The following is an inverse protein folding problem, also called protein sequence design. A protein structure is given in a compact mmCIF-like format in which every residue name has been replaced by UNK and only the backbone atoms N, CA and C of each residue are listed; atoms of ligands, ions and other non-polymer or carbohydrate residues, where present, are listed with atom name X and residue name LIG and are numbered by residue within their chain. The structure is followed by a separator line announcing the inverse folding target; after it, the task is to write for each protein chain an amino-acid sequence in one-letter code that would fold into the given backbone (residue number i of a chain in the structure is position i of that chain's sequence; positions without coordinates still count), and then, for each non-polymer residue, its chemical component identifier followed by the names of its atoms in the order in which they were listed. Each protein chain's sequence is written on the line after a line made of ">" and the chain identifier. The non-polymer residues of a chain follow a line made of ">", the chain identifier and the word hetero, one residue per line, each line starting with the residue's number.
data_IF_561749880918
#
_entry.id   IF_561749880918
#
_cell.length_a   1.000
_cell.length_b   1.000
_cell.length_c   1.000
_cell.angle_alpha   90.00
_cell.angle_beta   90.00
_cell.angle_gamma   90.00
#
_symmetry.space_group_name_H-M   'P 1'
#
loop_
_entity.id
_entity.type
_entity.pdbx_description
1 polymer ?
#
# COMPACT_ATOMS: atom_id res chain seq x y z
N UNK A 1 -8.47 3.16 -29.76
CA UNK A 1 -7.41 2.36 -28.47
C UNK A 1 -7.99 0.82 -28.17
N UNK A 2 -6.71 0.33 -28.46
CA UNK A 2 -7.07 -1.28 -28.27
C UNK A 2 -7.55 -1.27 -26.71
N UNK A 3 -9.08 -2.42 -26.79
CA UNK A 3 -9.58 -2.80 -25.49
C UNK A 3 -8.76 -3.74 -24.63
N UNK A 4 -8.01 -3.47 -23.38
CA UNK A 4 -8.07 -4.47 -22.27
C UNK A 4 -8.72 -5.53 -21.82
N UNK A 5 -8.21 -6.63 -21.85
CA UNK A 5 -9.47 -7.67 -21.60
C UNK A 5 -8.93 -8.48 -20.58
N UNK A 6 -10.08 -9.00 -19.49
CA UNK A 6 -8.99 -9.61 -18.24
C UNK A 6 -8.43 -11.28 -18.87
N UNK A 7 -6.99 -11.00 -18.21
CA UNK A 7 -6.11 -12.30 -18.89
C UNK A 7 -7.10 -13.64 -18.22
N UNK A 8 -6.83 -13.30 -16.98
CA UNK A 8 -7.22 -14.41 -16.03
C UNK A 8 -7.65 -13.79 -14.47
N UNK A 9 -8.28 -14.32 -13.80
CA UNK A 9 -8.84 -14.22 -12.30
C UNK A 9 -8.45 -15.50 -11.34
N UNK A 10 -7.68 -14.86 -10.37
CA UNK A 10 -7.57 -15.77 -9.48
C UNK A 10 -7.53 -15.45 -8.06
N UNK A 11 -7.76 -16.98 -7.08
CA UNK A 11 -8.11 -16.27 -5.60
C UNK A 11 -6.99 -16.37 -4.95
N UNK A 12 -6.90 -15.57 -3.78
CA UNK A 12 -6.18 -15.19 -2.86
C UNK A 12 -5.72 -16.42 -2.28
N UNK A 13 -4.47 -17.00 -2.16
CA UNK A 13 -4.06 -18.21 -0.60
C UNK A 13 -4.07 -17.73 0.22
N UNK A 14 -4.13 -19.07 1.48
CA UNK A 14 -4.38 -18.75 2.80
C UNK A 14 -3.51 -17.43 3.16
N UNK A 15 -3.96 -16.84 4.33
CA UNK A 15 -3.71 -15.78 5.38
C UNK A 15 -2.54 -16.57 5.78
N UNK A 16 -1.37 -15.62 5.81
CA UNK A 16 -0.27 -15.77 7.07
C UNK A 16 -0.15 -14.77 7.56
N UNK A 17 0.77 -15.05 8.09
CA UNK A 17 1.40 -13.55 9.65
C UNK A 17 2.91 -13.54 8.86
N UNK A 18 3.07 -12.05 8.77
CA UNK A 18 3.99 -11.11 8.73
C UNK A 18 4.16 -9.75 9.85
N UNK A 19 5.47 -10.31 11.02
CA UNK A 19 5.61 -10.36 12.26
C UNK A 19 4.26 -10.45 12.99
N UNK A 20 4.00 -10.30 13.87
CA UNK A 20 2.92 -10.91 14.95
C UNK A 20 1.61 -9.63 14.05
N UNK A 21 1.65 -8.71 13.88
CA UNK A 21 1.00 -7.39 13.51
C UNK A 21 -0.02 -7.88 12.50
N UNK A 22 0.24 -8.45 11.57
CA UNK A 22 0.04 -8.28 10.19
C UNK A 22 -0.29 -9.55 9.41
N UNK A 23 -1.56 -9.93 9.65
CA UNK A 23 -2.34 -11.07 9.04
C UNK A 23 -2.87 -11.28 7.26
N UNK A 24 -1.91 -11.73 6.08
CA UNK A 24 -2.07 -11.35 5.27
C UNK A 24 -2.68 -11.84 3.85
N UNK A 25 -3.26 -12.52 3.07
CA UNK A 25 -3.32 -12.84 2.00
C UNK A 25 -1.94 -11.92 1.03
N UNK A 26 -1.33 -13.07 0.25
CA UNK A 26 -0.62 -12.82 -0.87
C UNK A 26 -1.39 -12.92 -2.27
N UNK A 27 -1.06 -11.53 -3.14
CA UNK A 27 -1.76 -11.37 -4.32
C UNK A 27 -0.47 -12.16 -5.38
N UNK A 28 0.81 -10.91 -5.26
CA UNK A 28 1.71 -11.13 -6.05
C UNK A 28 2.77 -11.39 -5.05
N UNK A 29 3.76 -12.34 -5.52
CA UNK A 29 4.04 -13.01 -6.31
C UNK A 29 3.25 -14.50 -6.66
N UNK A 30 2.19 -14.64 -5.71
CA UNK A 30 2.08 -15.84 -5.38
C UNK A 30 0.27 -16.07 -7.04
N UNK A 31 1.07 -15.62 -8.45
CA UNK A 31 -0.17 -15.90 -9.25
C UNK A 31 0.79 -17.05 -9.95
N UNK A 32 0.00 -18.41 -9.82
CA UNK A 32 0.87 -19.51 -10.90
C UNK A 32 0.53 -19.19 -12.44
N UNK A 33 1.87 -19.47 -12.69
CA UNK A 33 1.79 -19.21 -14.28
C UNK A 33 1.76 -17.69 -14.64
N UNK A 34 2.11 -16.67 -14.32
CA UNK A 34 3.00 -15.58 -14.23
C UNK A 34 4.07 -15.06 -13.08
N UNK A 35 4.89 -14.21 -14.74
CA UNK A 35 6.47 -14.25 -14.23
C UNK A 35 6.74 -12.39 -13.71
N UNK A 36 7.83 -12.54 -12.96
CA UNK A 36 7.65 -11.27 -12.05
C UNK A 36 7.81 -10.21 -13.08
N UNK A 37 8.15 -10.42 -14.67
CA UNK A 37 8.34 -9.60 -15.58
C UNK A 37 6.84 -8.94 -16.24
N UNK A 38 5.94 -10.17 -16.27
CA UNK A 38 4.85 -9.38 -16.53
C UNK A 38 3.97 -8.90 -15.43
N UNK A 39 4.17 -9.17 -14.42
CA UNK A 39 3.85 -8.04 -13.45
C UNK A 39 4.45 -6.66 -13.03
N UNK A 40 5.99 -6.89 -13.35
CA UNK A 40 6.71 -5.37 -13.18
C UNK A 40 6.06 -4.14 -13.89
N UNK A 41 5.64 -3.02 -12.90
CA UNK A 41 6.66 -2.70 -11.47
C UNK A 41 6.40 -3.42 -10.01
N UNK A 42 5.06 -4.31 -10.12
CA UNK A 42 4.25 -4.36 -9.24
C UNK A 42 5.04 -6.04 -8.99
N UNK A 43 5.76 -5.84 -7.51
CA UNK A 43 6.72 -7.32 -7.18
C UNK A 43 6.02 -8.02 -6.11
N UNK A 44 5.24 -7.08 -5.23
CA UNK A 44 4.51 -7.25 -4.39
C UNK A 44 3.10 -7.06 -3.97
N UNK A 45 1.71 -7.82 -3.87
CA UNK A 45 0.83 -6.99 -2.71
C UNK A 45 0.07 -7.97 -2.17
N UNK A 46 0.09 -7.52 -0.35
CA UNK A 46 -0.20 -8.23 0.55
C UNK A 46 -1.52 -7.63 1.15
N UNK A 47 -2.28 -8.33 1.26
CA UNK A 47 -3.66 -7.65 1.66
C UNK A 47 -4.03 -8.16 3.19
N UNK A 48 -4.13 -7.45 4.06
CA UNK A 48 -4.45 -7.49 5.26
C UNK A 48 -5.98 -7.42 5.23
N UNK A 49 -6.64 -8.54 5.16
CA UNK A 49 -8.30 -7.90 4.98
C UNK A 49 -8.86 -7.79 6.54
N UNK A 50 -9.97 -7.14 6.31
CA UNK A 50 -10.80 -6.52 7.43
C UNK A 50 -10.86 -7.19 8.57
N UNK A 51 -10.38 -6.70 9.99
CA UNK A 51 -10.83 -7.91 11.06
C UNK A 51 -10.58 -6.88 12.38
N UNK A 52 -10.87 -7.66 13.26
CA UNK A 52 -11.22 -7.22 14.48
C UNK A 52 -9.76 -7.49 15.37
N UNK A 53 -9.34 -6.14 15.90
CA UNK A 53 -7.74 -6.25 16.84
C UNK A 53 -7.83 -5.62 18.02
N UNK A 54 -7.73 -7.01 19.27
CA UNK A 54 -7.91 -6.73 20.46
C UNK A 54 -7.26 -5.24 20.89
N UNK A 55 -7.42 -4.76 21.78
CA UNK A 55 -6.52 -4.07 22.66
C UNK A 55 -5.47 -4.37 23.44
N UNK A 56 -4.43 -3.63 23.04
CA UNK A 56 -2.64 -4.38 23.35
C UNK A 56 -1.74 -3.28 23.99
N UNK A 57 -1.36 -3.46 25.35
CA UNK A 57 -0.69 -2.11 25.45
C UNK A 57 0.94 -2.44 24.90
N UNK A 58 1.15 -3.80 23.94
CA UNK A 58 2.41 -3.63 23.06
C UNK A 58 2.03 -3.89 21.82
N UNK A 59 2.34 -2.89 20.82
CA UNK A 59 2.00 -2.99 19.68
C UNK A 59 2.06 -4.51 18.61
N UNK A 60 1.49 -5.07 18.09
CA UNK A 60 1.91 -6.01 17.26
C UNK A 60 2.74 -5.35 15.86
N UNK A 61 3.24 -6.25 15.64
CA UNK A 61 3.40 -5.63 14.22
C UNK A 61 5.05 -6.40 13.43
N UNK A 62 5.75 -5.41 12.04
CA UNK A 62 7.24 -5.99 12.01
C UNK A 62 8.35 -5.28 12.78
N UNK A 63 9.35 -6.51 13.25
CA UNK A 63 10.69 -5.68 13.73
C UNK A 63 11.91 -5.09 12.80
N UNK A 64 12.89 -4.45 13.05
CA UNK A 64 13.44 -4.10 11.86
C UNK A 64 14.17 -4.88 11.14
N UNK A 65 13.96 -4.70 9.50
CA UNK A 65 13.73 -5.25 8.48
C UNK A 65 14.13 -4.67 7.46
N UNK A 66 15.53 -5.00 6.35
CA UNK A 66 16.37 -4.05 5.46
C UNK A 66 14.73 -4.45 3.93
N UNK A 67 14.93 -3.21 3.19
CA UNK A 67 14.55 -3.09 2.15
C UNK A 67 15.78 -2.43 1.17
N UNK A 68 15.61 -3.13 -0.32
CA UNK A 68 16.74 -1.96 -1.12
C UNK A 68 15.78 -2.35 -2.36
N UNK A 69 16.13 -1.29 -3.90
CA UNK A 69 15.98 -1.07 -4.76
C UNK A 69 14.80 -1.35 -5.70
N UNK A 70 14.30 -0.93 -4.26
CA UNK A 70 12.12 -0.98 -4.52
C UNK A 70 11.59 0.03 -3.62
N UNK A 71 10.23 0.25 -3.94
CA UNK A 71 9.54 1.12 -3.17
C UNK A 71 8.44 0.42 -2.29
N UNK A 72 8.09 1.05 -1.34
CA UNK A 72 6.75 0.24 -0.38
C UNK A 72 5.89 0.95 -0.11
N UNK A 73 4.78 0.63 -0.47
CA UNK A 73 3.04 1.65 -0.71
C UNK A 73 2.73 0.92 0.83
N UNK A 74 2.23 1.76 1.74
CA UNK A 74 1.53 1.07 2.14
C UNK A 74 -0.35 1.65 2.57
N UNK A 75 -1.54 1.13 2.34
CA UNK A 75 -2.61 2.06 1.79
C UNK A 75 -3.53 1.35 3.55
N UNK A 76 -3.91 2.12 4.16
CA UNK A 76 -4.65 2.24 5.44
C UNK A 76 -5.82 2.24 5.08
N UNK A 77 -6.86 1.09 4.74
CA UNK A 77 -8.59 1.22 4.66
C UNK A 77 -9.34 1.34 6.55
N UNK A 78 -8.50 0.64 7.57
CA UNK A 78 -8.78 0.79 8.73
C UNK A 78 -7.72 0.51 9.76
N UNK A 79 -7.72 0.95 10.60
CA UNK A 79 -6.77 1.57 11.48
C UNK A 79 -6.03 2.32 11.95
N UNK A 80 -4.92 2.29 12.30
CA UNK A 80 -3.67 3.36 12.09
C UNK A 80 -2.21 2.28 12.39
N UNK A 81 -1.56 2.35 11.23
CA UNK A 81 -0.05 2.02 11.41
C UNK A 81 1.29 3.23 11.52
N UNK A 82 2.03 2.93 12.80
CA UNK A 82 3.35 3.43 12.93
C UNK A 82 4.24 2.84 12.18
N UNK A 83 5.73 4.04 11.87
CA UNK A 83 6.49 3.28 11.23
C UNK A 83 7.79 4.12 11.31
N UNK A 84 9.28 3.51 11.47
CA UNK A 84 10.24 4.18 11.60
C UNK A 84 11.32 3.85 10.67
N UNK A 85 12.26 4.73 10.03
CA UNK A 85 13.43 4.33 9.41
C UNK A 85 14.57 4.64 9.73
N UNK A 86 15.61 3.89 9.32
CA UNK A 86 17.07 4.50 9.58
C UNK A 86 17.89 5.87 8.98
N UNK A 87 17.01 6.34 8.18
CA UNK A 87 16.61 7.84 7.23
C UNK A 87 16.53 9.00 8.22
N UNK A 88 15.80 8.39 9.42
CA UNK A 88 14.79 9.33 11.15
C UNK A 88 13.83 9.85 9.99
N UNK A 89 13.00 9.07 9.26
CA UNK A 89 11.92 8.95 9.01
C UNK A 89 10.96 8.27 9.77
N UNK A 90 9.46 8.57 9.96
CA UNK A 90 8.57 8.20 10.78
C UNK A 90 7.28 8.93 10.59
N UNK A 91 6.40 8.22 10.99
CA UNK A 91 4.77 9.14 11.37
C UNK A 91 3.89 7.56 11.67
N UNK A 92 2.42 8.06 11.36
CA UNK A 92 1.84 7.46 11.39
C UNK A 92 0.46 7.68 10.46
N UNK A 93 0.09 6.39 9.75
CA UNK A 93 -0.96 6.93 9.04
C UNK A 93 -1.92 6.03 9.06
N UNK A 94 -3.70 6.83 9.04
CA UNK A 94 -4.43 6.43 9.68
C UNK A 94 -5.38 6.29 8.12
N UNK A 95 -6.70 5.51 8.76
CA UNK A 95 -7.73 5.56 7.76
C UNK A 95 -7.43 6.58 6.96
N UNK A 96 -7.49 6.27 5.38
CA UNK A 96 -7.73 6.51 4.21
C UNK A 96 -6.08 7.13 3.92
N UNK A 97 -5.39 6.95 5.10
CA UNK A 97 -3.92 7.58 4.22
C UNK A 97 -2.65 6.67 4.03
N UNK A 98 -1.96 7.09 3.27
CA UNK A 98 -1.02 6.24 2.10
C UNK A 98 0.43 6.60 2.73
N UNK A 99 1.16 5.60 2.94
CA UNK A 99 2.69 5.82 3.16
C UNK A 99 3.32 5.35 1.78
N UNK A 100 4.24 6.12 1.29
CA UNK A 100 5.33 5.48 0.27
C UNK A 100 6.82 5.97 0.77
N UNK A 101 7.07 5.14 0.43
CA UNK A 101 8.71 4.63 0.96
C UNK A 101 9.45 4.60 -0.06
N UNK A 102 10.05 5.39 -0.57
CA UNK A 102 11.37 4.80 -1.77
C UNK A 102 12.77 4.17 -1.24
N UNK A 103 13.14 2.92 -0.73
CA UNK A 103 14.15 2.35 -0.06
C UNK A 103 15.53 2.65 -1.22
N UNK A 104 15.25 2.71 -2.20
CA UNK A 104 16.24 3.05 -3.38
C UNK A 104 17.64 2.28 -2.53
N UNK A 105 18.55 3.42 -2.37
CA UNK A 105 20.01 2.31 -2.19
C UNK A 105 19.95 1.06 -0.98
N UNK A 106 19.30 1.44 -0.17
CA UNK A 106 18.50 0.63 1.08
C UNK A 106 18.60 1.26 2.33
N UNK A 107 17.28 0.69 3.09
CA UNK A 107 17.14 1.74 4.41
C UNK A 107 16.83 0.11 5.41
N UNK A 108 17.12 0.47 6.60
CA UNK A 108 16.19 -0.50 7.54
C UNK A 108 14.95 0.20 7.90
N UNK A 109 13.91 -0.41 8.18
CA UNK A 109 12.83 0.44 8.92
C UNK A 109 12.14 -0.97 9.95
N UNK A 110 10.85 -0.25 10.37
CA UNK A 110 9.98 -1.17 11.64
C UNK A 110 8.62 -0.39 11.34
N UNK A 111 7.78 -1.49 11.87
CA UNK A 111 6.12 -1.00 11.13
C UNK A 111 5.15 -1.74 12.58
N UNK A 112 4.40 -0.97 12.67
CA UNK A 112 3.68 -1.65 13.85
C UNK A 112 2.01 -1.05 13.95
N UNK A 113 1.04 -1.41 14.52
CA UNK A 113 -0.06 -0.76 14.68
C UNK A 113 0.65 0.28 15.36
N UNK A 114 -0.32 1.36 15.27
CA UNK A 114 0.33 2.73 16.08
C UNK A 114 -0.55 2.81 17.68
N UNK A 115 0.88 2.94 18.28
CA UNK A 115 0.73 2.67 19.68
C UNK A 115 -0.45 3.29 20.56
N UNK A 116 -1.09 4.14 20.39
CA UNK A 116 -2.52 4.80 20.83
C UNK A 116 -3.53 4.11 20.72
N UNK A 117 -3.82 3.61 19.31
CA UNK A 117 -4.63 2.71 18.19
C UNK A 117 -4.49 1.31 19.03
N UNK A 118 -3.64 0.63 19.18
CA UNK A 118 -3.05 -0.72 19.58
C UNK A 118 -3.74 -0.45 21.16
N UNK A 119 -3.45 0.52 22.11
CA UNK A 119 -4.62 0.44 23.40
C UNK A 119 -5.90 0.14 23.15
N UNK A 120 -6.56 0.62 22.29
CA UNK A 120 -7.84 0.56 21.84
C UNK A 120 -8.43 -0.38 21.34
N UNK A 121 -7.65 -1.22 20.37
CA UNK A 121 -7.79 -2.12 19.30
C UNK A 121 -9.43 -1.35 18.47
N UNK A 122 -9.37 -2.31 17.39
CA UNK A 122 -10.42 -1.90 16.99
C UNK A 122 -10.51 -2.74 15.12
N UNK A 123 -11.21 -2.03 14.51
CA UNK A 123 -11.20 -2.57 12.80
C UNK A 123 -10.03 -2.27 12.10
N UNK A 124 -9.25 -3.26 11.95
CA UNK A 124 -7.48 -3.21 10.99
C UNK A 124 -8.04 -3.75 9.34
N UNK A 125 -7.45 -3.05 8.57
CA UNK A 125 -7.24 -3.15 7.39
C UNK A 125 -6.75 -2.49 6.51
N UNK A 126 -5.63 -3.47 5.62
CA UNK A 126 -4.22 -2.44 4.81
C UNK A 126 -4.12 -3.29 3.65
N UNK A 127 -3.44 -2.37 2.52
CA UNK A 127 -2.62 -3.17 1.31
C UNK A 127 -1.02 -2.85 1.61
N UNK A 128 -0.60 -3.56 1.31
CA UNK A 128 1.01 -3.26 1.42
C UNK A 128 1.57 -3.77 -0.11
N UNK A 129 2.27 -2.36 -0.58
CA UNK A 129 2.17 -2.87 -2.42
C UNK A 129 3.71 -2.60 -2.52
N UNK A 130 4.78 -3.53 -3.00
CA UNK A 130 5.97 -3.17 -3.48
C UNK A 130 5.90 -2.98 -4.94
N UNK A 131 6.63 -1.74 -4.83
CA UNK A 131 6.77 -1.36 -6.75
C UNK A 131 8.56 -1.10 -6.99
N UNK A 132 9.07 -2.06 -8.29
CA UNK A 132 10.33 -2.15 -8.47
C UNK A 132 10.48 -0.71 -8.73
N UNK A 133 11.55 -0.26 -8.81
CA UNK A 133 12.72 0.57 -9.65
C UNK A 133 13.39 0.57 -10.38
N UNK A 134 13.39 1.06 -11.34
CA UNK A 134 14.29 1.15 -13.20
C UNK A 134 15.91 0.99 -12.77
N UNK A 135 16.46 0.22 -12.93
CA UNK A 135 18.12 0.62 -12.66
C UNK A 135 18.52 1.83 -12.25
N UNK A 136 18.72 2.60 -13.29
CA UNK A 136 19.68 3.84 -12.77
C UNK A 136 18.64 4.79 -11.60
N UNK A 137 17.42 4.13 -10.97
CA UNK A 137 17.11 4.42 -9.79
C UNK A 137 17.20 3.91 -8.66
N UNK A 138 17.90 2.46 -8.64
CA UNK A 138 17.94 1.57 -7.85
C UNK A 138 18.93 2.09 -6.45
N UNK A 139 19.74 2.65 -6.50
CA UNK A 139 20.88 3.23 -6.14
C UNK A 139 21.02 4.58 -5.73
N UNK A 140 19.74 5.33 -5.84
CA UNK A 140 19.21 6.62 -5.59
C UNK A 140 19.03 6.83 -4.00
N UNK A 141 19.10 8.20 -3.36
CA UNK A 141 18.91 8.27 -1.82
C UNK A 141 17.30 7.76 -1.39
N UNK A 142 16.99 7.25 -0.43
CA UNK A 142 15.96 6.38 0.20
C UNK A 142 14.98 7.97 0.44
N UNK A 143 14.37 7.48 -0.08
CA UNK A 143 12.93 8.85 -0.05
C UNK A 143 11.53 8.63 0.79
N UNK A 144 10.91 9.47 1.38
CA UNK A 144 9.53 9.15 2.18
C UNK A 144 8.54 10.03 1.60
N UNK A 145 7.24 9.61 1.51
CA UNK A 145 6.09 10.22 1.32
C UNK A 145 4.61 9.91 2.30
N UNK A 146 4.16 10.66 2.60
CA UNK A 146 3.32 10.79 3.33
C UNK A 146 2.14 11.77 2.57
N UNK A 147 0.94 10.71 2.40
CA UNK A 147 -0.12 11.30 1.49
C UNK A 147 -1.15 11.24 2.55
N UNK A 148 -1.96 12.34 3.57
CA UNK A 148 -2.74 12.13 3.74
C UNK A 148 -3.72 12.50 2.93
N UNK A 149 -4.98 11.33 2.78
CA UNK A 149 -6.60 10.73 2.54
C UNK A 149 -6.65 12.79 1.94
N UNK A 150 -6.80 13.73 2.60
CA UNK A 150 -7.36 15.04 1.84
C UNK A 150 -6.79 15.48 0.84
N UNK A 151 -5.13 15.07 0.90
CA UNK A 151 -4.66 15.57 -0.48
C UNK A 151 -5.02 15.04 -1.81
N UNK A 152 -5.03 13.56 -1.43
CA UNK A 152 -5.22 12.75 -2.72
C UNK A 152 -6.69 13.65 -3.49
N UNK A 153 -6.09 13.29 -5.19
CA UNK A 153 -7.26 14.11 -5.94
C UNK A 153 -8.50 13.01 -5.93
N UNK A 154 -9.60 13.71 -6.26
CA UNK A 154 -11.05 13.10 -6.49
C UNK A 154 -11.58 13.30 -7.15
N UNK A 155 -12.19 11.79 -8.14
CA UNK A 155 -12.97 12.20 -9.22
C UNK A 155 -14.70 11.59 -8.81
N UNK A 156 -15.78 12.02 -8.76
CA UNK A 156 -16.42 11.27 -8.73
C UNK A 156 -17.47 10.90 -9.88
N UNK A 157 -17.84 10.02 -9.82
CA UNK A 157 -18.31 9.24 -10.48
C UNK A 157 -19.43 8.99 -11.26
N UNK A 158 -20.01 9.43 -12.45
CA UNK A 158 -21.52 9.62 -13.23
C UNK A 158 -22.20 9.16 -12.38
N UNK A 159 -23.89 9.47 -12.19
CA UNK A 159 -24.55 8.78 -11.90
C UNK A 159 -25.06 8.32 -10.47
N UNK A 160 -24.13 8.75 -9.27
CA UNK A 160 -23.51 8.65 -8.06
C UNK A 160 -23.14 7.22 -8.06
N UNK A 161 -22.33 6.92 -8.66
CA UNK A 161 -21.98 5.29 -9.02
C UNK A 161 -20.95 5.48 -7.54
N UNK A 162 -19.81 6.41 -7.08
CA UNK A 162 -19.43 6.02 -6.21
C UNK A 162 -18.10 7.66 -6.48
N UNK A 163 -16.86 7.02 -5.98
CA UNK A 163 -15.72 8.08 -6.04
C UNK A 163 -14.48 7.69 -6.29
N UNK A 164 -13.79 8.08 -7.39
CA UNK A 164 -11.83 7.45 -7.70
C UNK A 164 -11.63 8.40 -6.42
N UNK A 165 -10.35 8.07 -5.96
CA UNK A 165 -9.14 8.32 -4.76
C UNK A 165 -8.13 8.08 -5.72
N UNK A 166 -7.38 9.36 -5.91
CA UNK A 166 -6.02 9.23 -6.88
C UNK A 166 -5.04 9.42 -6.20
N UNK A 167 -4.46 8.30 -5.84
CA UNK A 167 -2.72 8.21 -5.23
C UNK A 167 -1.51 8.90 -5.86
N UNK A 168 -1.58 7.82 -7.03
CA UNK A 168 -0.56 7.90 -8.22
C UNK A 168 -1.39 8.03 -9.71
N UNK A 169 -0.27 8.88 -10.49
CA UNK A 169 -1.14 8.97 -11.79
C UNK A 169 -1.94 10.09 -12.01
N UNK A 170 -2.89 9.87 -13.02
CA UNK A 170 -3.90 10.69 -13.31
C UNK A 170 -5.31 9.92 -13.53
N UNK A 171 -6.56 10.08 -13.63
CA UNK A 171 -8.14 9.63 -14.10
C UNK A 171 -8.55 10.41 -14.00
N UNK A 172 -9.56 10.55 -15.03
CA UNK A 172 -10.27 11.75 -15.69
C UNK A 172 -9.80 13.21 -15.54
N UNK A 173 -8.65 13.57 -15.88
CA UNK A 173 -8.19 14.92 -15.19
C UNK A 173 -7.79 14.97 -13.96
N UNK A 174 -8.25 14.22 -13.24
CA UNK A 174 -7.75 14.24 -11.91
C UNK A 174 -6.11 13.36 -10.97
N UNK A 175 -5.55 14.31 -10.70
CA UNK A 175 -3.82 13.68 -10.28
C UNK A 175 -4.08 13.22 -9.19
N UNK A 176 -3.10 12.20 -8.97
CA UNK A 176 -2.40 12.10 -7.36
C UNK A 176 -1.31 12.64 -6.82
N UNK A 177 -1.19 12.97 -5.69
CA UNK A 177 0.00 13.59 -5.20
C UNK A 177 1.11 12.78 -5.45
N UNK A 178 1.09 11.40 -5.14
CA UNK A 178 2.50 10.48 -5.29
C UNK A 178 3.00 10.76 -6.78
N UNK A 179 4.68 11.14 -6.38
CA UNK A 179 5.84 11.16 -7.00
C UNK A 179 6.28 9.75 -7.14
N UNK A 180 6.38 9.32 -8.35
CA UNK A 180 6.87 7.91 -8.79
C UNK A 180 7.91 8.04 -9.83
N UNK A 181 8.66 6.41 -9.43
CA UNK A 181 10.14 6.51 -10.58
C UNK A 181 9.60 6.37 -12.05
N UNK A 182 8.72 5.51 -11.95
CA UNK A 182 7.76 4.51 -12.84
C UNK A 182 6.83 5.31 -13.09
N UNK A 183 5.99 5.32 -14.39
CA UNK A 183 4.57 5.66 -14.56
C UNK A 183 3.21 4.33 -14.00
N UNK A 184 3.07 4.91 -12.82
CA UNK A 184 1.88 4.20 -11.94
C UNK A 184 0.58 4.90 -11.75
N UNK A 185 -0.56 3.77 -12.21
CA UNK A 185 -1.93 4.53 -11.70
C UNK A 185 -1.99 3.65 -10.52
N UNK A 186 -1.71 4.27 -9.90
CA UNK A 186 -2.79 3.43 -8.20
C UNK A 186 -3.51 4.37 -7.86
N UNK A 187 -4.91 3.87 -7.58
CA UNK A 187 -6.17 4.66 -7.20
C UNK A 187 -6.80 3.37 -6.50
N UNK A 188 -8.35 4.01 -5.19
CA UNK A 188 -9.38 3.76 -4.96
C UNK A 188 -10.68 3.84 -5.45
N UNK A 189 -10.83 2.89 -5.68
CA UNK A 189 -12.72 3.50 -6.01
C UNK A 189 -13.46 2.33 -5.37
N UNK A 190 -14.06 3.70 -4.57
CA UNK A 190 -15.45 3.35 -3.12
C UNK A 190 -16.49 3.49 -4.59
N UNK A 191 -17.35 2.41 -4.78
CA UNK A 191 -18.80 1.90 -5.28
C UNK A 191 -19.28 2.36 -4.68
N UNK A 192 -20.42 3.23 -4.74
CA UNK A 192 -21.98 2.79 -4.20
C UNK A 192 -22.99 1.71 -4.95
N UNK A 193 -24.06 1.24 -3.76
CA UNK A 193 -24.41 -0.38 -4.06
C UNK A 193 -25.48 0.23 -5.35
N UNK A 194 -25.44 -0.28 -6.52
CA UNK A 194 -25.83 -0.19 -8.32
C UNK A 194 -24.76 0.54 -8.96
N UNK A 195 -23.38 1.07 -8.52
CA UNK A 195 -22.62 1.82 -9.19
C UNK A 195 -21.82 0.86 -10.10
#
# INVERSE_FOLDING_TARGET
>A
MATKKIAFVTHPQEAHWVGDGFRVHNFIPAIPGLSMQEMDPFILLDYNAKRMVAPSETPGGVGVHPHRGFETVTIAYEGEVEHHDSAKHGGVIRRGDVQWMTAASGILHKEYHAKEWAKKGGLFQMVQLWTNLPAHDKMSAPKYQSIPNDTMGKHILPDHAGLVEVIAGEYQGTAGPARTHSPIALMNAKLNEGG
#
